data_IF_455103348132
#
_entry.id   IF_455103348132
#
_cell.length_a   1.000
_cell.length_b   1.000
_cell.length_c   1.000
_cell.angle_alpha   90.00
_cell.angle_beta   90.00
_cell.angle_gamma   90.00
#
_symmetry.space_group_name_H-M   'P 1'
#
loop_
_entity.id
_entity.type
_entity.pdbx_description
1 polymer ?
#
# COMPACT_ATOMS: atom_id res chain seq x y z
N UNK A 1 62.15 18.07 54.09
CA UNK A 1 61.75 17.18 53.37
C UNK A 1 60.01 17.23 52.98
N UNK A 2 60.19 18.27 52.06
CA UNK A 2 58.80 17.99 51.18
C UNK A 2 58.21 17.30 50.31
N UNK A 3 57.08 16.06 50.53
CA UNK A 3 56.74 14.95 49.66
C UNK A 3 55.49 15.78 48.61
N UNK A 4 56.42 15.61 47.82
CA UNK A 4 55.20 16.28 46.30
C UNK A 4 54.03 14.90 46.00
N UNK A 5 52.86 14.99 45.65
CA UNK A 5 51.73 14.28 45.88
C UNK A 5 51.05 14.53 44.69
N UNK A 6 51.32 13.89 43.57
CA UNK A 6 50.76 14.62 42.10
C UNK A 6 49.35 14.02 42.43
N UNK A 7 48.30 15.06 41.64
CA UNK A 7 46.64 15.71 41.57
C UNK A 7 46.39 13.88 40.61
N UNK A 8 45.45 13.33 41.32
CA UNK A 8 44.84 11.86 40.38
C UNK A 8 43.68 12.81 39.08
N UNK A 9 44.01 13.12 38.62
CA UNK A 9 43.46 13.19 37.31
C UNK A 9 41.82 11.74 37.07
N UNK A 10 41.00 11.97 37.65
CA UNK A 10 40.10 11.38 37.03
C UNK A 10 39.24 11.79 35.74
N UNK A 11 39.58 10.84 34.88
CA UNK A 11 39.32 10.65 33.62
C UNK A 11 37.81 10.36 33.77
N UNK A 12 36.50 11.39 33.41
CA UNK A 12 35.56 11.18 33.18
C UNK A 12 35.20 10.54 31.83
N UNK A 13 35.12 9.05 31.27
CA UNK A 13 34.89 8.34 29.97
C UNK A 13 32.89 9.05 30.27
N UNK A 14 32.81 9.63 29.45
CA UNK A 14 31.61 9.62 29.03
C UNK A 14 30.92 8.83 27.68
N UNK A 15 30.51 7.42 28.03
CA UNK A 15 29.85 6.86 26.94
C UNK A 15 28.73 7.13 26.47
N UNK A 16 29.02 7.23 25.06
CA UNK A 16 27.45 8.23 24.16
C UNK A 16 27.61 7.02 23.89
N UNK A 17 26.34 7.01 23.81
CA UNK A 17 24.75 5.63 23.58
C UNK A 17 24.35 5.56 22.74
N UNK A 18 24.87 5.03 21.29
CA UNK A 18 24.35 5.47 20.16
C UNK A 18 23.28 4.19 20.19
N UNK A 19 21.89 5.05 20.87
CA UNK A 19 21.09 4.58 19.91
C UNK A 19 20.55 4.42 18.17
N UNK A 20 20.81 3.22 18.27
CA UNK A 20 20.32 2.74 16.82
C UNK A 20 19.49 2.76 16.92
N UNK A 21 18.92 3.92 15.38
CA UNK A 21 17.29 3.79 15.23
C UNK A 21 17.15 2.01 14.68
N UNK A 22 16.54 1.11 15.16
CA UNK A 22 16.00 -0.20 14.28
C UNK A 22 15.67 0.79 12.81
N UNK A 23 16.00 0.64 11.41
CA UNK A 23 15.12 0.78 10.71
C UNK A 23 13.76 -0.39 10.42
N UNK A 24 12.74 -0.01 10.99
CA UNK A 24 11.34 -1.13 10.71
C UNK A 24 11.78 -1.85 9.31
N UNK A 25 11.66 -2.67 8.76
CA UNK A 25 11.72 -3.23 7.55
C UNK A 25 10.03 -2.79 6.84
N UNK A 26 10.31 -2.37 5.41
CA UNK A 26 9.23 -1.80 4.65
C UNK A 26 8.18 -2.64 5.00
N UNK A 27 6.63 -2.29 5.73
CA UNK A 27 5.52 -2.83 5.29
C UNK A 27 4.86 -3.18 3.50
N UNK A 28 4.06 -4.70 4.03
CA UNK A 28 4.06 -5.27 2.67
C UNK A 28 2.55 -5.19 2.84
N UNK A 29 2.10 -5.79 1.61
CA UNK A 29 0.46 -6.00 1.27
C UNK A 29 0.11 -7.37 2.14
N UNK A 30 1.52 -8.22 2.46
CA UNK A 30 1.06 -9.20 2.71
C UNK A 30 0.88 -8.81 4.56
N UNK A 31 1.23 -8.11 5.33
CA UNK A 31 1.09 -7.54 6.71
C UNK A 31 -0.40 -7.22 7.24
N UNK A 32 -1.32 -7.59 6.78
CA UNK A 32 -2.65 -7.28 6.53
C UNK A 32 -2.95 -5.98 6.75
N UNK A 33 -2.86 -4.90 5.88
CA UNK A 33 -3.02 -3.79 5.90
C UNK A 33 -4.28 -3.08 5.76
N UNK A 34 -5.28 -3.86 6.02
CA UNK A 34 -6.93 -3.64 5.69
C UNK A 34 -7.81 -4.12 6.34
N UNK A 35 -9.17 -4.32 6.89
CA UNK A 35 -9.79 -4.98 7.45
C UNK A 35 -10.82 -5.67 6.12
N UNK A 36 -11.15 -7.07 6.92
CA UNK A 36 -12.32 -7.64 5.45
C UNK A 36 -13.97 -6.69 5.80
N UNK A 37 -14.39 -5.78 6.64
CA UNK A 37 -15.18 -4.94 6.55
C UNK A 37 -14.81 -3.52 5.56
N UNK A 38 -13.80 -3.53 5.35
CA UNK A 38 -13.78 -2.31 4.79
C UNK A 38 -13.64 -2.79 2.94
N UNK A 39 -12.94 -3.82 2.88
CA UNK A 39 -12.70 -4.51 1.58
C UNK A 39 -14.23 -4.97 1.17
N UNK A 40 -15.04 -5.08 2.31
CA UNK A 40 -16.81 -5.63 1.74
C UNK A 40 -17.55 -3.92 1.02
N UNK A 41 -17.14 -2.53 1.92
CA UNK A 41 -17.59 -1.20 1.36
C UNK A 41 -16.63 -1.39 0.32
N UNK A 42 -15.59 -1.79 -0.04
CA UNK A 42 -15.08 -1.79 -1.35
C UNK A 42 -15.94 -2.30 -2.26
N UNK A 43 -16.32 -3.54 -2.38
CA UNK A 43 -16.90 -4.26 -3.29
C UNK A 43 -18.18 -3.79 -3.41
N UNK A 44 -19.01 -3.19 -2.75
CA UNK A 44 -20.05 -2.52 -3.33
C UNK A 44 -20.03 -1.09 -3.91
N UNK A 45 -18.78 -0.58 -3.91
CA UNK A 45 -18.47 0.77 -5.05
C UNK A 45 -18.00 0.02 -5.67
N UNK A 46 -17.13 -0.99 -6.12
CA UNK A 46 -16.62 -1.52 -7.39
C UNK A 46 -17.80 -2.41 -7.95
N UNK A 47 -18.67 -2.61 -7.55
CA UNK A 47 -20.11 -2.78 -8.00
C UNK A 47 -20.15 -1.80 -8.85
N UNK A 48 -20.95 -0.57 -8.52
CA UNK A 48 -21.50 0.45 -8.83
C UNK A 48 -20.73 1.40 -9.91
N UNK A 49 -19.20 1.63 -9.44
CA UNK A 49 -18.47 2.30 -10.15
C UNK A 49 -17.76 1.28 -11.69
N UNK A 50 -17.01 0.58 -11.36
CA UNK A 50 -15.43 0.11 -12.02
C UNK A 50 -16.16 -1.42 -12.82
N UNK A 51 -16.71 -2.00 -12.01
CA UNK A 51 -17.25 -3.45 -12.91
C UNK A 51 -18.14 -3.17 -14.45
N UNK A 52 -18.60 -2.56 -14.73
CA UNK A 52 -18.69 -2.02 -16.08
C UNK A 52 -17.27 -2.31 -17.37
N UNK A 53 -16.36 -1.45 -16.90
CA UNK A 53 -14.99 -1.57 -17.72
C UNK A 53 -14.27 -3.12 -16.55
N UNK A 54 -13.98 -3.08 -16.00
CA UNK A 54 -12.98 -4.56 -14.93
C UNK A 54 -13.73 -5.37 -14.78
N UNK A 55 -15.01 -6.01 -15.24
CA UNK A 55 -16.04 -6.80 -15.08
C UNK A 55 -15.83 -7.43 -13.63
N UNK A 56 -17.07 -8.13 -13.41
CA UNK A 56 -17.07 -8.52 -12.03
C UNK A 56 -15.93 -9.65 -11.72
N UNK A 57 -15.47 -10.08 -11.92
CA UNK A 57 -14.16 -10.66 -11.30
C UNK A 57 -12.75 -10.29 -11.74
N UNK A 58 -12.99 -8.82 -12.03
CA UNK A 58 -11.85 -7.99 -12.35
C UNK A 58 -10.38 -8.45 -13.34
N UNK A 59 -11.21 -9.13 -14.24
CA UNK A 59 -10.83 -9.62 -15.17
C UNK A 59 -9.98 -8.85 -15.94
N UNK A 60 -10.63 -7.75 -16.29
CA UNK A 60 -10.29 -6.64 -17.52
C UNK A 60 -9.94 -7.04 -18.95
N UNK A 61 -10.76 -8.52 -18.57
CA UNK A 61 -10.60 -9.24 -19.88
C UNK A 61 -11.68 -8.46 -21.13
N UNK A 62 -11.53 -7.46 -22.02
CA UNK A 62 -12.35 -6.89 -22.63
C UNK A 62 -12.68 -7.99 -24.27
N UNK A 63 -12.68 -7.21 -25.22
CA UNK A 63 -13.28 -7.58 -26.16
C UNK A 63 -11.64 -8.16 -26.86
N UNK A 64 -11.54 -9.42 -27.04
CA UNK A 64 -10.17 -10.02 -28.21
C UNK A 64 -9.72 -8.95 -29.18
N UNK A 65 -10.76 -8.41 -29.63
CA UNK A 65 -10.52 -7.09 -30.76
C UNK A 65 -9.93 -6.17 -30.41
N UNK A 66 -10.45 -5.45 -29.11
CA UNK A 66 -10.21 -4.03 -28.87
C UNK A 66 -8.31 -3.51 -29.10
N UNK A 67 -8.39 -2.75 -29.60
CA UNK A 67 -6.91 -1.94 -29.84
C UNK A 67 -6.32 -2.30 -27.81
N UNK A 68 -4.48 -2.46 -28.26
CA UNK A 68 -4.30 -1.66 -27.04
C UNK A 68 -4.44 -0.45 -26.46
N UNK A 69 -4.80 -0.35 -25.41
CA UNK A 69 -5.44 0.59 -24.08
C UNK A 69 -6.83 1.14 -24.56
N UNK A 70 -7.45 0.00 -24.83
CA UNK A 70 -8.75 0.32 -25.47
C UNK A 70 -9.49 -0.72 -24.17
N UNK A 71 -8.51 -1.51 -23.49
CA UNK A 71 -8.89 -2.59 -22.80
C UNK A 71 -8.98 -2.19 -21.12
N UNK A 72 -9.81 -2.12 -20.77
CA UNK A 72 -9.31 -1.94 -18.83
C UNK A 72 -8.08 -3.02 -18.52
N UNK A 73 -7.04 -2.81 -17.69
CA UNK A 73 -6.51 -3.77 -16.86
C UNK A 73 -7.12 -4.63 -16.42
N UNK A 74 -6.71 -5.97 -16.32
CA UNK A 74 -7.42 -6.83 -15.04
C UNK A 74 -6.07 -5.74 -14.02
N UNK A 75 -7.43 -6.01 -12.56
CA UNK A 75 -7.21 -6.06 -11.39
C UNK A 75 -6.79 -7.00 -10.62
N UNK A 76 -6.79 -8.14 -11.11
CA UNK A 76 -6.16 -9.47 -10.49
C UNK A 76 -5.19 -10.37 -10.95
N UNK A 77 -4.42 -11.30 -10.40
CA UNK A 77 -3.16 -12.35 -10.64
C UNK A 77 -2.36 -11.14 -11.16
N UNK A 78 -1.66 -12.31 -12.58
CA UNK A 78 -0.90 -11.67 -13.24
C UNK A 78 -0.74 -10.70 -13.71
N UNK A 79 -1.85 -9.96 -14.69
CA UNK A 79 -2.33 -8.78 -14.95
C UNK A 79 -2.11 -7.41 -13.50
N UNK A 80 -2.15 -7.86 -12.54
CA UNK A 80 -1.52 -7.10 -11.57
C UNK A 80 -0.61 -6.61 -10.71
N UNK A 81 -0.19 -8.72 -10.80
CA UNK A 81 1.03 -8.47 -10.30
C UNK A 81 2.30 -7.68 -11.01
N UNK A 82 1.99 -7.90 -12.57
CA UNK A 82 2.89 -7.19 -13.57
C UNK A 82 3.11 -5.66 -13.75
N UNK A 83 2.18 -5.63 -13.13
CA UNK A 83 1.72 -4.11 -13.42
C UNK A 83 2.10 -3.17 -11.66
N UNK A 84 1.60 -3.73 -10.81
CA UNK A 84 2.25 -3.12 -9.38
C UNK A 84 3.27 -3.46 -8.62
N UNK A 85 3.46 -4.93 -8.52
CA UNK A 85 4.54 -5.39 -7.95
C UNK A 85 5.70 -4.41 -7.84
N UNK A 86 6.29 -3.81 -6.69
CA UNK A 86 7.38 -3.69 -6.39
C UNK A 86 7.33 -1.98 -6.19
N UNK A 87 5.75 -1.52 -6.51
CA UNK A 87 5.07 -0.46 -6.27
C UNK A 87 4.61 0.04 -4.91
N UNK A 88 4.60 1.25 -4.67
CA UNK A 88 3.71 1.64 -3.51
C UNK A 88 1.92 1.73 -3.26
N UNK A 89 1.41 1.21 -2.36
CA UNK A 89 -0.43 1.25 -2.43
C UNK A 89 -0.46 2.96 -2.49
N UNK A 90 0.23 3.76 -2.12
CA UNK A 90 0.01 5.40 -2.87
C UNK A 90 -0.26 5.32 -4.06
N UNK A 91 0.73 4.70 -5.23
CA UNK A 91 0.64 4.41 -6.50
C UNK A 91 -0.80 3.82 -7.20
N UNK A 92 -1.00 2.89 -6.46
CA UNK A 92 -2.40 2.46 -6.73
C UNK A 92 -3.48 2.96 -6.22
N UNK A 93 -3.30 3.65 -5.33
CA UNK A 93 -4.44 4.38 -4.39
C UNK A 93 -4.63 5.55 -5.83
N UNK A 94 -3.58 6.33 -5.75
CA UNK A 94 -3.35 7.99 -6.50
C UNK A 94 -3.94 7.39 -8.07
N UNK A 95 -3.67 6.14 -8.73
CA UNK A 95 -3.89 5.77 -9.97
C UNK A 95 -5.31 5.28 -10.14
N UNK A 96 -6.03 5.32 -8.83
CA UNK A 96 -7.72 4.80 -8.84
C UNK A 96 -8.18 6.56 -8.32
N UNK A 97 -7.47 7.23 -7.62
CA UNK A 97 -8.56 8.59 -6.87
C UNK A 97 -8.49 9.30 -8.13
N UNK A 98 -7.03 9.30 -9.21
CA UNK A 98 -7.26 10.20 -9.98
C UNK A 98 -7.50 9.58 -11.29
N UNK A 99 -7.38 8.71 -11.96
CA UNK A 99 -8.21 8.24 -12.91
C UNK A 99 -9.43 7.49 -12.93
N UNK A 100 -10.34 6.97 -11.80
CA UNK A 100 -11.36 6.39 -11.99
C UNK A 100 -12.85 7.02 -11.27
N UNK A 101 -13.58 6.47 -11.14
CA UNK A 101 -14.00 5.37 -12.85
C UNK A 101 -13.87 6.08 -14.18
N UNK A 102 -13.44 5.50 -15.64
CA UNK A 102 -13.16 6.26 -16.24
C UNK A 102 -13.82 7.07 -17.14
N UNK A 103 -15.38 6.81 -17.08
CA UNK A 103 -16.33 7.81 -17.39
C UNK A 103 -16.35 9.17 -16.61
N UNK A 104 -15.74 8.87 -15.15
CA UNK A 104 -15.97 10.24 -14.38
C UNK A 104 -15.05 10.08 -13.42
N UNK A 105 -13.49 10.46 -13.91
CA UNK A 105 -12.40 10.47 -12.93
C UNK A 105 -12.33 11.11 -12.36
N UNK A 106 -12.16 11.02 -10.72
CA UNK A 106 -11.71 11.87 -9.68
C UNK A 106 -12.62 11.84 -8.74
N UNK A 107 -14.04 11.54 -9.15
CA UNK A 107 -14.92 11.60 -8.42
C UNK A 107 -15.43 10.59 -7.00
N UNK A 108 -14.28 9.63 -7.02
CA UNK A 108 -14.14 9.44 -5.34
C UNK A 108 -13.79 10.07 -4.52
N UNK A 109 -14.33 9.57 -3.41
CA UNK A 109 -13.89 10.32 -2.03
C UNK A 109 -12.38 9.13 -2.13
N UNK A 110 -11.75 10.31 -0.68
CA UNK A 110 -10.31 9.21 -0.83
C UNK A 110 -10.63 7.93 0.29
N UNK A 111 -11.43 7.62 1.02
CA UNK A 111 -12.26 6.82 1.61
C UNK A 111 -13.11 5.85 1.05
N UNK A 112 -13.63 5.85 0.05
CA UNK A 112 -14.10 5.00 -1.56
C UNK A 112 -12.88 4.45 -2.07
N UNK A 113 -12.18 5.51 -2.50
CA UNK A 113 -10.80 5.01 -2.93
C UNK A 113 -9.74 3.97 -1.96
N UNK A 114 -9.97 3.96 -0.95
CA UNK A 114 -9.17 2.93 -0.12
C UNK A 114 -10.28 2.16 0.14
N UNK A 115 -11.51 2.15 0.47
CA UNK A 115 -12.10 0.81 0.13
C UNK A 115 -12.03 -0.05 -1.06
N UNK A 116 -11.82 0.82 -2.24
CA UNK A 116 -11.56 -0.04 -2.80
C UNK A 116 -10.44 -0.86 -3.38
N UNK A 117 -9.66 0.08 -3.10
CA UNK A 117 -7.87 -0.80 -2.83
C UNK A 117 -8.08 -1.71 -2.15
N UNK A 118 -8.46 -1.76 -0.88
CA UNK A 118 -8.63 -2.85 0.20
C UNK A 118 -9.75 -3.96 -0.61
N UNK A 119 -10.72 -4.04 -1.50
CA UNK A 119 -11.39 -4.70 -1.87
C UNK A 119 -10.41 -5.47 -3.59
N UNK A 120 -9.72 -4.83 -4.17
CA UNK A 120 -8.71 -5.05 -5.07
C UNK A 120 -7.49 -6.13 -4.22
N UNK A 121 -7.63 -5.70 -3.22
CA UNK A 121 -5.90 -6.56 -1.94
C UNK A 121 -6.30 -7.90 -1.57
N UNK A 122 -7.96 -7.91 -1.15
CA UNK A 122 -8.50 -8.97 -0.68
C UNK A 122 -8.70 -9.98 -2.56
N UNK A 123 -9.01 -9.48 -3.56
CA UNK A 123 -9.56 -10.32 -5.05
C UNK A 123 -7.92 -11.03 -4.96
N UNK A 124 -7.18 -10.50 -4.88
CA UNK A 124 -5.49 -10.55 -4.89
C UNK A 124 -4.95 -11.57 -4.00
N UNK A 125 -5.66 -12.07 -2.89
CA UNK A 125 -5.73 -13.20 -1.74
C UNK A 125 -4.63 -12.23 -0.63
N UNK A 126 -4.41 -11.23 -0.51
CA UNK A 126 -3.55 -10.50 0.20
C UNK A 126 -4.35 -10.96 2.04
N UNK A 127 -3.98 -10.65 2.90
CA UNK A 127 -4.62 -11.25 4.49
C UNK A 127 -5.47 -9.84 4.36
N UNK A 128 -6.24 -9.98 4.92
CA UNK A 128 -6.94 -8.91 5.99
C UNK A 128 -6.21 -9.06 7.29
N UNK A 129 -6.13 -7.81 7.61
CA UNK A 129 -5.88 -7.73 9.10
C UNK A 129 -6.60 -6.67 10.07
N UNK A 130 -6.36 -6.25 11.02
CA UNK A 130 -7.59 -5.55 12.37
C UNK A 130 -7.70 -3.89 12.33
N UNK A 131 -6.70 -2.99 10.97
CA UNK A 131 -6.89 -1.71 11.23
C UNK A 131 -6.97 -1.57 9.19
N UNK A 132 -7.82 -0.36 9.05
CA UNK A 132 -8.28 -0.13 8.19
C UNK A 132 -6.95 0.32 7.01
N UNK A 133 -6.90 -0.12 5.96
CA UNK A 133 -6.37 1.18 5.24
C UNK A 133 -6.77 2.69 5.66
N UNK A 134 -5.68 3.26 5.30
CA UNK A 134 -5.77 4.68 5.62
C UNK A 134 -6.18 5.78 4.31
N UNK A 135 -6.96 6.42 4.02
CA UNK A 135 -7.03 7.55 2.95
C UNK A 135 -6.09 8.23 2.75
N UNK A 136 -5.25 8.57 2.66
CA UNK A 136 -3.78 9.53 3.68
C UNK A 136 -2.89 8.72 1.96
N UNK A 137 -2.70 9.36 1.36
CA UNK A 137 -1.31 8.83 0.18
C UNK A 137 -0.21 9.05 1.12
N UNK A 138 0.14 9.77 1.45
CA UNK A 138 1.33 9.54 2.17
C UNK A 138 1.60 8.91 3.34
N UNK A 139 0.50 7.86 3.75
CA UNK A 139 0.90 7.08 4.48
C UNK A 139 1.17 5.33 3.86
N UNK A 140 0.40 5.75 2.79
CA UNK A 140 0.75 4.01 1.98
C UNK A 140 1.79 4.42 1.18
N UNK A 141 2.79 5.34 1.11
CA UNK A 141 3.74 5.23 0.48
C UNK A 141 4.38 4.61 1.08
N UNK A 142 4.83 4.14 2.17
CA UNK A 142 5.68 2.68 3.04
C UNK A 142 5.46 1.48 3.22
N UNK A 143 3.83 1.45 2.30
CA UNK A 143 3.34 0.05 1.95
C UNK A 143 3.95 -0.82 0.90
N UNK A 144 4.64 -1.75 0.28
CA UNK A 144 4.80 -2.04 -1.06
C UNK A 144 4.04 -3.45 -1.10
N UNK A 145 3.56 -3.16 -2.72
CA UNK A 145 2.92 -4.45 -3.09
C UNK A 145 4.04 -5.23 -3.73
N UNK A 146 4.65 -6.73 -2.65
CA UNK A 146 5.07 -7.35 -2.79
C UNK A 146 4.77 -8.80 -3.30
N UNK A 147 5.86 -9.71 -3.79
CA UNK A 147 5.34 -11.34 -3.94
C UNK A 147 5.32 -11.86 -2.11
N UNK A 148 4.78 -12.83 -2.25
CA UNK A 148 4.66 -13.78 -1.52
C UNK A 148 5.95 -14.52 -0.49
N UNK A 149 5.99 -14.23 0.58
CA UNK A 149 7.28 -14.25 1.46
C UNK A 149 7.52 -15.59 1.33
#
# INVERSE_FOLDING_TARGET
>A
MRVWRPPLIVALVLGATVFGAAQEAPQTVWDGVYTEEQAERGAVIYRQACRKCHYADLSGAGDPDASPGEVPPGLVGVAFSDYWQELSLAELFLAIARGMPGDRPGTLTPQATADVVSYILQRNAFPAGSTELPAEPGLLERILIADQP
#
